data_IF_435884125454
#
_entry.id   IF_435884125454
#
_cell.length_a   1.000
_cell.length_b   1.000
_cell.length_c   1.000
_cell.angle_alpha   90.00
_cell.angle_beta   90.00
_cell.angle_gamma   90.00
#
_symmetry.space_group_name_H-M   'P 1'
#
loop_
_entity.id
_entity.type
_entity.pdbx_description
1 polymer ?
#
# COMPACT_ATOMS: atom_id res chain seq x y z
N UNK A 1 -17.76 -3.86 22.24
CA UNK A 1 -17.64 -3.02 21.11
C UNK A 1 -16.76 -4.05 20.93
N UNK A 2 -17.15 -4.60 19.23
CA UNK A 2 -16.72 -5.68 18.72
C UNK A 2 -16.50 -5.78 17.32
N UNK A 3 -15.06 -5.89 17.24
CA UNK A 3 -15.13 -5.72 15.55
C UNK A 3 -15.21 -7.19 14.60
N UNK A 4 -15.52 -7.77 13.94
CA UNK A 4 -15.80 -8.90 12.91
C UNK A 4 -15.17 -9.03 11.68
N UNK A 5 -14.00 -9.20 10.83
CA UNK A 5 -13.84 -9.67 9.76
C UNK A 5 -12.67 -9.13 9.51
N UNK A 6 -11.76 -9.87 10.11
CA UNK A 6 -10.21 -9.93 9.38
C UNK A 6 -9.54 -11.24 10.18
N UNK A 7 -8.87 -11.79 9.48
CA UNK A 7 -8.42 -13.07 10.27
C UNK A 7 -7.95 -13.09 11.61
N UNK A 8 -8.50 -13.60 12.40
CA UNK A 8 -8.66 -13.64 14.21
C UNK A 8 -6.56 -14.21 14.26
N UNK A 9 -6.34 -13.48 14.76
CA UNK A 9 -5.29 -13.96 15.48
C UNK A 9 -5.66 -13.58 17.00
N UNK A 10 -5.49 -14.99 17.86
CA UNK A 10 -5.83 -14.71 18.73
C UNK A 10 -4.76 -14.73 19.88
N UNK A 11 -4.89 -13.15 20.08
CA UNK A 11 -4.25 -12.48 21.27
C UNK A 11 -4.93 -12.30 22.61
N UNK A 12 -5.02 -12.99 23.77
CA UNK A 12 -5.86 -12.73 24.61
C UNK A 12 -5.02 -11.40 25.44
N UNK A 13 -5.19 -10.22 25.90
CA UNK A 13 -4.54 -9.00 26.24
C UNK A 13 -5.57 -7.87 25.75
N UNK A 14 -5.82 -6.80 27.00
CA UNK A 14 -6.61 -5.81 26.99
C UNK A 14 -6.70 -4.83 25.88
N UNK A 15 -5.95 -5.17 25.09
CA UNK A 15 -5.51 -4.15 23.66
C UNK A 15 -6.07 -4.74 22.68
N UNK A 16 -6.51 -4.46 21.86
CA UNK A 16 -7.28 -5.54 20.85
C UNK A 16 -7.18 -4.37 19.58
N UNK A 17 -5.59 -4.94 19.06
CA UNK A 17 -5.24 -4.42 17.92
C UNK A 17 -5.32 -5.48 16.66
N UNK A 18 -6.40 -4.92 15.89
CA UNK A 18 -6.44 -5.34 14.49
C UNK A 18 -5.25 -4.92 13.26
N UNK A 19 -5.22 -6.08 12.72
CA UNK A 19 -4.25 -5.66 11.63
C UNK A 19 -4.92 -5.62 10.15
N UNK A 20 -5.31 -4.74 9.39
CA UNK A 20 -6.14 -5.15 8.17
C UNK A 20 -4.97 -4.79 7.08
N UNK A 21 -4.39 -6.27 6.77
CA UNK A 21 -3.22 -5.68 5.77
C UNK A 21 -3.61 -6.20 4.44
N UNK A 22 -3.67 -4.37 3.40
CA UNK A 22 -4.28 -4.57 1.88
C UNK A 22 -3.27 -4.68 1.16
N UNK A 23 -2.01 -5.37 1.05
CA UNK A 23 -1.54 -5.75 0.15
C UNK A 23 -0.61 -4.67 -0.62
N UNK A 24 -0.45 -4.86 -1.79
CA UNK A 24 0.35 -3.78 -2.84
C UNK A 24 -0.94 -3.35 -3.42
N UNK A 25 -0.84 -1.73 -3.54
CA UNK A 25 -1.63 -0.84 -4.08
C UNK A 25 -1.13 0.04 -4.96
N UNK A 26 -1.47 0.59 -6.24
CA UNK A 26 -0.97 1.23 -6.78
C UNK A 26 -1.02 2.62 -6.96
N UNK A 27 -0.44 3.53 -6.90
CA UNK A 27 -0.51 5.03 -7.25
C UNK A 27 -1.41 5.67 -7.65
N UNK A 28 -2.57 6.18 -7.49
CA UNK A 28 -3.82 6.31 -8.16
C UNK A 28 -5.13 5.25 -7.98
N UNK A 29 -4.78 4.35 -7.91
CA UNK A 29 -5.65 2.90 -7.09
C UNK A 29 -6.75 3.32 -6.38
N UNK A 30 -8.17 2.89 -6.23
CA UNK A 30 -8.62 3.27 -5.32
C UNK A 30 -9.33 1.57 -4.43
N UNK A 31 -8.64 1.53 -3.21
CA UNK A 31 -8.95 0.24 -2.00
C UNK A 31 -9.55 0.70 -1.18
N UNK A 32 -10.69 -0.28 -1.15
CA UNK A 32 -11.47 0.30 -0.37
C UNK A 32 -11.96 -1.46 1.24
N UNK A 33 -11.84 -1.44 1.83
CA UNK A 33 -12.14 -2.37 3.25
C UNK A 33 -13.38 -2.13 4.33
N UNK A 34 -14.18 -2.92 4.50
CA UNK A 34 -15.02 -2.40 5.78
C UNK A 34 -14.82 -2.97 6.75
N UNK A 35 -14.83 -2.28 7.72
CA UNK A 35 -15.10 -2.84 9.49
C UNK A 35 -16.26 -2.53 9.91
N UNK A 36 -16.34 -3.35 10.41
CA UNK A 36 -17.89 -3.43 11.30
C UNK A 36 -17.48 -3.43 12.55
N UNK A 37 -18.26 -2.10 13.31
CA UNK A 37 -17.93 -2.07 14.72
C UNK A 37 -19.05 -2.08 15.30
N UNK A 38 -19.38 -3.00 16.45
CA UNK A 38 -20.92 -2.85 17.17
C UNK A 38 -20.79 -2.70 19.04
N UNK A 39 -22.09 -2.17 19.09
CA UNK A 39 -22.21 -2.00 20.04
C UNK A 39 -22.75 -3.50 21.17
N UNK A 40 -22.07 -4.29 21.61
CA UNK A 40 -22.37 -5.36 22.55
C UNK A 40 -22.94 -4.70 23.66
N UNK A 41 -23.17 -3.51 24.04
CA UNK A 41 -23.61 -3.54 25.58
C UNK A 41 -25.21 -3.45 25.43
N UNK A 42 -25.78 -3.26 26.84
CA UNK A 42 -27.48 -2.50 26.65
C UNK A 42 -27.62 -0.87 27.02
N UNK A 43 -26.36 -0.33 26.94
CA UNK A 43 -26.53 1.06 26.81
C UNK A 43 -25.92 1.73 25.44
N UNK A 44 -26.65 3.19 25.76
CA UNK A 44 -25.87 3.65 24.07
C UNK A 44 -24.48 4.34 24.93
N UNK A 45 -23.48 4.05 23.26
CA UNK A 45 -21.99 4.33 23.87
C UNK A 45 -21.90 5.78 22.42
N UNK A 46 -20.95 6.66 22.30
CA UNK A 46 -20.64 7.71 21.55
C UNK A 46 -18.95 7.09 21.48
N UNK A 47 -18.95 6.96 19.71
CA UNK A 47 -17.83 6.19 19.09
C UNK A 47 -17.36 7.57 18.24
N UNK A 48 -16.09 7.96 18.58
CA UNK A 48 -14.93 8.72 18.51
C UNK A 48 -13.87 8.24 17.82
N UNK A 49 -13.96 8.06 16.20
CA UNK A 49 -12.60 7.52 15.13
C UNK A 49 -12.03 8.77 15.08
N UNK A 50 -10.21 7.79 15.25
CA UNK A 50 -9.23 8.90 15.08
C UNK A 50 -8.28 8.27 14.63
N UNK A 51 -7.52 8.66 13.63
CA UNK A 51 -6.79 8.48 13.03
C UNK A 51 -4.87 9.14 13.71
N UNK A 52 -4.48 8.26 13.87
CA UNK A 52 -2.81 8.64 14.06
C UNK A 52 -1.80 8.59 13.57
N UNK A 53 -0.99 9.75 13.34
CA UNK A 53 0.27 9.68 12.65
C UNK A 53 0.12 10.55 11.40
N UNK A 54 -1.52 10.91 10.70
CA UNK A 54 -2.24 11.45 9.63
C UNK A 54 -1.19 13.03 9.64
N UNK A 55 -0.54 12.80 8.46
CA UNK A 55 -0.07 14.15 7.96
C UNK A 55 -1.78 14.72 6.92
N UNK A 56 -2.06 15.94 7.37
CA UNK A 56 -3.40 16.37 6.15
C UNK A 56 -3.57 15.95 4.93
N UNK A 57 -2.50 15.09 4.08
CA UNK A 57 -1.58 14.89 2.59
C UNK A 57 -2.61 13.03 3.01
N UNK A 58 -2.84 12.50 4.07
CA UNK A 58 -2.86 11.03 4.41
C UNK A 58 -3.60 10.18 3.05
N UNK A 59 -3.30 9.28 2.35
CA UNK A 59 -3.97 9.01 1.46
C UNK A 59 -5.32 7.62 2.01
N UNK A 60 -4.83 7.86 3.01
CA UNK A 60 -6.25 7.33 4.08
C UNK A 60 -7.51 7.77 4.16
N UNK A 61 -9.07 7.55 4.15
CA UNK A 61 -10.16 8.49 4.32
C UNK A 61 -10.69 7.28 5.27
N UNK A 62 -11.52 7.60 5.89
CA UNK A 62 -12.52 7.02 6.36
C UNK A 62 -14.48 7.51 6.09
N UNK A 63 -14.56 6.20 5.77
CA UNK A 63 -16.42 6.47 5.59
C UNK A 63 -17.83 5.94 6.44
N UNK A 64 -18.60 6.49 6.94
CA UNK A 64 -19.36 5.82 7.49
C UNK A 64 -20.52 5.67 6.48
N UNK A 65 -20.53 3.87 6.61
CA UNK A 65 -21.69 3.77 5.36
C UNK A 65 -23.15 3.87 5.06
N UNK A 66 -23.55 4.15 6.87
CA UNK A 66 -24.94 4.53 7.45
C UNK A 66 -25.11 6.22 6.62
N UNK A 67 -24.61 6.78 6.63
CA UNK A 67 -24.22 8.49 6.45
C UNK A 67 -24.11 8.98 4.93
N UNK A 68 -22.86 7.79 4.49
CA UNK A 68 -22.00 7.59 3.56
C UNK A 68 -21.21 9.56 3.52
N UNK A 69 -21.19 9.92 4.34
CA UNK A 69 -19.89 10.73 5.05
C UNK A 69 -19.08 10.14 5.54
N UNK A 70 -18.01 11.11 4.75
CA UNK A 70 -16.75 11.09 5.52
C UNK A 70 -16.72 11.46 6.90
N UNK A 71 -16.04 10.31 8.03
CA UNK A 71 -16.09 10.06 9.49
C UNK A 71 -15.47 11.52 9.49
N UNK A 72 -15.79 12.39 10.55
CA UNK A 72 -14.85 13.86 11.24
C UNK A 72 -14.60 13.46 12.32
N UNK A 73 -14.42 14.64 13.37
CA UNK A 73 -13.84 14.60 14.78
C UNK A 73 -15.04 14.28 15.70
N UNK A 74 -16.50 14.40 14.87
CA UNK A 74 -17.23 14.52 16.04
C UNK A 74 -17.70 12.94 16.26
N UNK A 75 -18.26 12.94 17.75
CA UNK A 75 -18.37 11.40 18.31
C UNK A 75 -19.69 10.81 17.23
N UNK A 76 -19.84 9.71 17.17
CA UNK A 76 -20.78 9.21 16.18
C UNK A 76 -21.41 8.42 17.47
N UNK A 77 -22.95 8.68 17.92
CA UNK A 77 -23.63 7.32 19.16
C UNK A 77 -24.10 6.37 17.77
N UNK A 78 -23.88 5.20 19.35
CA UNK A 78 -24.24 4.01 18.56
C UNK A 78 -25.12 3.33 19.79
N UNK A 79 -26.79 3.39 19.67
CA UNK A 79 -27.49 2.44 20.15
C UNK A 79 -27.16 1.40 20.88
N UNK A 80 -28.13 0.62 21.79
CA UNK A 80 -28.02 -0.82 22.42
C UNK A 80 -27.80 -1.54 21.37
N UNK A 81 -26.90 -2.87 20.90
CA UNK A 81 -26.55 -3.80 20.22
C UNK A 81 -26.82 -3.12 18.36
N UNK A 82 -26.43 -1.61 18.08
CA UNK A 82 -26.47 -1.38 16.93
C UNK A 82 -24.87 -1.68 16.69
N UNK A 83 -25.00 -2.29 15.44
CA UNK A 83 -23.61 -2.48 14.47
C UNK A 83 -23.72 -1.44 12.87
N UNK A 84 -22.02 -0.44 13.33
CA UNK A 84 -21.98 0.32 11.90
C UNK A 84 -21.03 -0.27 11.56
N UNK A 85 -21.09 0.07 9.67
CA UNK A 85 -19.99 -0.20 8.90
C UNK A 85 -18.97 0.83 8.52
N UNK A 86 -17.60 1.14 8.61
CA UNK A 86 -17.13 1.58 8.11
C UNK A 86 -16.46 1.29 7.03
N UNK A 87 -16.20 1.99 6.19
CA UNK A 87 -15.40 1.32 4.70
C UNK A 87 -13.36 2.75 4.97
N UNK A 88 -12.93 2.45 5.23
CA UNK A 88 -11.43 2.40 5.06
C UNK A 88 -11.44 2.43 3.58
N UNK A 89 -11.14 3.38 2.80
CA UNK A 89 -10.41 3.99 1.70
C UNK A 89 -9.11 4.40 1.55
N UNK A 90 -8.57 3.78 1.21
CA UNK A 90 -6.73 4.15 0.40
C UNK A 90 -6.77 3.78 -1.06
N UNK A 91 -6.49 5.44 -0.95
CA UNK A 91 -5.99 6.25 -2.64
C UNK A 91 -4.44 6.90 -2.10
N UNK A 92 -3.38 6.15 -2.79
CA UNK A 92 -1.88 6.53 -3.01
C UNK A 92 -2.37 7.59 -4.17
N UNK A 93 -1.55 8.72 -3.19
CA UNK A 93 -1.10 9.80 -4.82
C UNK A 93 0.49 9.72 -4.94
N UNK A 94 1.53 9.21 -3.87
CA UNK A 94 2.70 8.79 -3.77
C UNK A 94 3.47 7.27 -3.34
N UNK A 95 4.26 7.05 -4.32
CA UNK A 95 4.87 5.76 -3.54
C UNK A 95 5.61 5.25 -2.10
N UNK A 96 5.02 4.52 -1.02
CA UNK A 96 5.48 4.40 0.05
C UNK A 96 5.74 3.08 0.49
N UNK A 97 6.92 2.30 0.33
CA UNK A 97 7.30 1.36 1.38
C UNK A 97 6.71 0.93 2.78
N UNK A 98 6.12 -0.04 2.85
CA UNK A 98 5.66 -0.39 4.05
C UNK A 98 4.47 1.16 5.21
N UNK A 99 3.54 1.43 3.95
CA UNK A 99 2.90 2.17 4.84
C UNK A 99 2.04 1.87 6.25
N UNK A 100 2.09 2.12 7.10
CA UNK A 100 1.37 1.52 7.74
C UNK A 100 0.73 3.00 8.93
N UNK A 101 -1.10 2.89 9.04
CA UNK A 101 -1.37 3.72 9.65
C UNK A 101 -2.49 3.05 10.88
N UNK A 102 -2.78 3.37 11.43
CA UNK A 102 -3.56 3.75 13.00
C UNK A 102 -4.69 3.97 12.78
N UNK A 103 -6.12 3.22 12.74
CA UNK A 103 -7.07 4.30 13.36
C UNK A 103 -7.79 3.20 14.75
N UNK A 104 -7.69 4.19 14.82
CA UNK A 104 -8.75 4.17 16.78
C UNK A 104 -10.38 4.18 16.54
N UNK A 105 -11.10 3.46 17.23
CA UNK A 105 -12.42 3.75 17.43
C UNK A 105 -12.68 3.63 19.04
N UNK A 106 -12.64 4.76 19.61
CA UNK A 106 -12.61 5.21 20.40
C UNK A 106 -13.78 5.07 21.42
N UNK A 107 -14.37 4.84 22.47
CA UNK A 107 -15.48 4.34 23.15
C UNK A 107 -15.51 5.52 24.16
N UNK A 108 -16.05 6.98 24.08
CA UNK A 108 -16.10 8.08 24.88
C UNK A 108 -16.63 7.51 26.24
N UNK A 109 -17.56 6.72 26.46
CA UNK A 109 -18.21 6.44 27.66
C UNK A 109 -16.96 5.55 28.59
N UNK A 110 -15.79 3.95 27.67
CA UNK A 110 -15.34 3.55 28.00
C UNK A 110 -13.90 3.32 27.25
N UNK A 111 -12.93 4.56 28.34
CA UNK A 111 -12.06 4.45 27.30
C UNK A 111 -11.66 2.91 27.28
N UNK A 112 -11.46 2.26 28.42
CA UNK A 112 -10.58 0.82 28.35
C UNK A 112 -11.44 -0.31 26.67
N UNK A 113 -12.17 0.03 26.40
CA UNK A 113 -12.55 -0.54 25.06
C UNK A 113 -12.52 0.01 23.66
N UNK A 114 -11.60 0.63 23.61
CA UNK A 114 -11.12 1.33 22.44
C UNK A 114 -10.66 0.11 21.64
N UNK A 115 -10.96 0.24 19.84
CA UNK A 115 -10.45 -0.79 19.19
C UNK A 115 -9.34 -0.26 18.15
N UNK A 116 -8.33 -0.61 18.09
CA UNK A 116 -7.40 -0.16 16.79
C UNK A 116 -7.12 -1.20 15.92
N UNK A 117 -7.22 -0.51 14.77
CA UNK A 117 -6.88 -1.25 13.45
C UNK A 117 -5.95 -0.70 12.61
N UNK A 118 -4.88 -1.48 12.66
CA UNK A 118 -3.73 -0.94 11.77
C UNK A 118 -4.06 -1.48 10.20
N UNK A 119 -3.92 -0.56 9.58
CA UNK A 119 -3.78 -0.65 7.82
C UNK A 119 -2.10 -0.84 7.66
N UNK A 120 -2.08 -1.83 7.24
CA UNK A 120 -1.00 -1.68 6.42
C UNK A 120 -0.89 -2.08 4.74
N UNK A 121 -0.02 -1.50 4.07
CA UNK A 121 -0.36 -1.94 2.93
C UNK A 121 1.38 -1.33 2.02
N UNK A 122 1.45 -1.80 0.96
CA UNK A 122 2.94 -1.27 -0.19
C UNK A 122 2.35 -0.75 -0.90
N UNK A 123 2.30 0.80 -0.99
CA UNK A 123 1.91 1.29 -1.66
C UNK A 123 2.80 1.75 -3.27
N UNK A 124 2.98 0.99 -4.31
CA UNK A 124 3.56 1.05 -5.34
C UNK A 124 3.91 2.41 -6.45
N UNK A 125 5.15 3.06 -6.59
CA UNK A 125 4.39 3.54 -7.80
C UNK A 125 3.90 3.29 -8.78
N UNK A 126 3.34 4.03 -9.76
CA UNK A 126 2.43 3.95 -10.85
C UNK A 126 3.47 3.79 -11.92
N UNK A 127 2.73 2.82 -12.87
CA UNK A 127 3.67 1.99 -13.46
C UNK A 127 4.58 3.46 -14.72
N UNK A 128 3.82 4.41 -14.72
CA UNK A 128 4.60 5.83 -15.46
C UNK A 128 6.12 6.24 -14.70
N UNK A 129 6.00 5.69 -13.32
CA UNK A 129 7.41 5.83 -12.25
C UNK A 129 8.37 5.00 -13.42
N UNK A 130 8.27 4.17 -14.20
CA UNK A 130 9.67 3.63 -14.68
C UNK A 130 9.36 1.94 -13.96
N UNK A 131 8.56 1.33 -14.24
CA UNK A 131 8.31 -0.39 -13.69
C UNK A 131 9.24 -0.83 -15.23
N UNK A 132 10.68 -0.36 -14.91
CA UNK A 132 11.52 -1.12 -15.93
C UNK A 132 12.29 -2.56 -15.30
N UNK A 133 12.09 -4.04 -15.30
CA UNK A 133 12.28 -4.71 -15.01
C UNK A 133 13.36 -5.22 -15.37
N UNK A 134 14.63 -5.69 -14.88
CA UNK A 134 15.65 -6.06 -15.52
C UNK A 134 15.65 -7.44 -15.02
N UNK A 135 15.55 -8.50 -16.18
CA UNK A 135 14.84 -9.66 -15.97
C UNK A 135 16.52 -10.53 -16.48
N UNK A 136 17.97 -10.52 -16.61
CA UNK A 136 18.75 -10.63 -16.77
C UNK A 136 19.82 -10.80 -15.43
N UNK A 137 20.68 -11.54 -15.06
CA UNK A 137 21.53 -11.54 -14.00
C UNK A 137 22.09 -10.46 -13.97
N UNK A 138 22.01 -9.58 -12.92
CA UNK A 138 23.43 -8.20 -12.85
C UNK A 138 23.65 -8.47 -11.87
N UNK A 139 25.29 -7.87 -11.63
CA UNK A 139 25.64 -7.40 -12.83
C UNK A 139 25.77 -8.55 -13.98
N UNK A 140 25.86 -7.69 -15.43
CA UNK A 140 26.49 -8.71 -16.19
C UNK A 140 28.15 -8.92 -16.12
N UNK A 141 28.36 -9.93 -15.85
CA UNK A 141 29.59 -10.78 -16.43
C UNK A 141 29.86 -10.94 -17.59
N UNK A 142 31.06 -10.31 -18.14
CA UNK A 142 31.74 -10.25 -19.53
C UNK A 142 33.32 -11.90 -19.39
N UNK A 143 33.36 -11.71 -18.13
CA UNK A 143 33.85 -12.35 -17.95
C UNK A 143 35.75 -11.95 -18.37
N UNK A 144 36.98 -13.13 -18.13
CA UNK A 144 38.25 -12.54 -19.29
C UNK A 144 38.00 -12.12 -20.25
N UNK A 145 37.93 -10.58 -20.90
CA UNK A 145 38.16 -10.55 -22.06
C UNK A 145 39.49 -10.12 -22.31
N UNK A 146 39.35 -10.67 -23.87
CA UNK A 146 41.13 -10.47 -24.17
C UNK A 146 40.91 -9.20 -25.70
N UNK A 147 42.15 -8.43 -25.69
CA UNK A 147 42.32 -7.23 -26.12
C UNK A 147 41.72 -7.85 -27.89
N UNK A 148 41.16 -6.59 -28.20
CA UNK A 148 40.58 -7.15 -29.92
C UNK A 148 39.49 -7.67 -30.10
N UNK A 149 38.96 -8.67 -29.00
CA UNK A 149 37.70 -9.93 -28.92
C UNK A 149 36.72 -8.78 -28.61
N UNK A 150 35.57 -9.84 -29.30
CA UNK A 150 34.25 -8.81 -28.82
C UNK A 150 33.29 -9.72 -28.23
N UNK A 151 33.22 -9.32 -26.85
CA UNK A 151 32.18 -10.81 -26.36
C UNK A 151 30.35 -9.99 -26.12
N UNK A 152 29.84 -10.89 -26.25
CA UNK A 152 28.29 -10.08 -25.97
C UNK A 152 27.25 -10.85 -24.98
N UNK A 153 26.44 -10.25 -24.46
CA UNK A 153 25.74 -10.90 -23.31
C UNK A 153 24.51 -9.79 -23.61
N UNK A 154 23.45 -10.30 -23.16
CA UNK A 154 21.79 -10.49 -23.24
C UNK A 154 21.73 -9.62 -22.26
N UNK A 155 21.39 -8.18 -22.65
CA UNK A 155 20.36 -7.56 -21.62
C UNK A 155 19.10 -7.55 -21.61
N UNK A 156 18.01 -8.37 -21.03
CA UNK A 156 16.56 -8.55 -21.02
C UNK A 156 16.04 -7.63 -19.96
N UNK A 157 15.31 -6.32 -20.58
CA UNK A 157 14.58 -5.60 -20.14
C UNK A 157 13.14 -5.63 -20.23
N UNK A 158 12.48 -5.69 -19.05
CA UNK A 158 10.75 -5.80 -19.32
C UNK A 158 10.01 -4.68 -18.62
N UNK A 159 9.44 -3.59 -19.49
CA UNK A 159 8.00 -2.96 -19.24
C UNK A 159 7.10 -3.60 -18.28
N UNK A 160 7.45 -3.71 -17.45
CA UNK A 160 6.08 -4.22 -16.25
C UNK A 160 5.19 -3.16 -16.13
N UNK A 161 5.30 -1.89 -16.63
CA UNK A 161 4.07 -0.66 -16.88
C UNK A 161 3.47 -0.94 -18.39
N UNK A 162 2.04 -0.62 -17.81
CA UNK A 162 1.15 -0.06 -19.27
C UNK A 162 1.36 0.89 -20.18
N UNK A 163 2.32 1.49 -19.82
CA UNK A 163 2.70 2.04 -20.36
C UNK A 163 4.05 2.32 -20.93
N UNK A 164 4.30 3.46 -22.38
CA UNK A 164 5.21 3.04 -23.22
C UNK A 164 6.68 3.83 -22.31
N UNK A 165 7.90 3.12 -22.41
CA UNK A 165 8.96 3.93 -21.68
C UNK A 165 9.69 4.21 -22.94
N UNK A 166 10.77 5.12 -22.44
CA UNK A 166 12.03 5.45 -23.40
C UNK A 166 12.73 5.01 -22.20
N UNK A 167 13.67 4.29 -22.98
CA UNK A 167 15.33 3.96 -22.36
C UNK A 167 16.02 4.44 -22.86
N UNK A 168 16.70 5.21 -22.19
CA UNK A 168 18.19 5.52 -22.31
C UNK A 168 19.43 4.77 -21.51
N UNK A 169 20.56 4.46 -22.51
CA UNK A 169 21.54 3.66 -21.54
C UNK A 169 22.78 5.17 -21.40
N UNK A 170 23.36 5.02 -20.44
CA UNK A 170 24.26 6.01 -20.14
C UNK A 170 25.04 4.69 -19.61
N UNK A 171 26.68 5.21 -19.37
CA UNK A 171 27.76 4.92 -19.40
C UNK A 171 28.06 6.05 -18.36
N UNK A 172 28.92 5.88 -16.81
CA UNK A 172 28.90 6.69 -16.21
C UNK A 172 30.71 6.70 -16.22
N UNK A 173 31.38 5.93 -16.86
CA UNK A 173 32.87 6.32 -16.76
C UNK A 173 33.02 6.36 -18.00
N UNK A 174 34.00 7.65 -18.46
CA UNK A 174 34.75 7.49 -19.10
C UNK A 174 35.69 6.26 -19.69
N UNK A 175 35.02 5.00 -20.13
CA UNK A 175 35.48 3.86 -19.97
C UNK A 175 36.84 3.41 -20.98
N UNK A 176 37.70 2.92 -20.70
CA UNK A 176 38.76 2.14 -21.82
C UNK A 176 37.78 1.14 -22.52
N UNK A 177 36.81 0.56 -21.84
CA UNK A 177 36.04 -0.13 -23.17
C UNK A 177 34.81 0.39 -23.34
N UNK A 178 34.45 -0.10 -24.84
CA UNK A 178 33.40 0.86 -25.57
C UNK A 178 32.40 -0.04 -25.64
N UNK A 179 31.09 0.35 -25.05
CA UNK A 179 29.81 -0.63 -24.86
C UNK A 179 29.14 -0.24 -26.66
N UNK A 180 28.78 -1.22 -27.28
CA UNK A 180 27.64 -1.00 -28.10
C UNK A 180 26.37 -1.35 -27.97
N UNK A 181 25.09 -0.49 -28.44
CA UNK A 181 23.85 -1.41 -28.30
C UNK A 181 23.88 -2.10 -29.87
N UNK A 182 24.55 -3.79 -29.34
CA UNK A 182 24.26 -4.23 -31.19
C UNK A 182 23.03 -4.39 -31.60
N UNK A 183 22.02 -4.83 -30.84
CA UNK A 183 20.72 -5.14 -31.19
C UNK A 183 19.33 -4.64 -30.35
N UNK A 184 18.50 -4.00 -30.97
CA UNK A 184 17.04 -3.67 -30.34
C UNK A 184 15.91 -4.89 -30.60
N UNK A 185 15.93 -6.29 -29.97
CA UNK A 185 14.87 -6.50 -30.48
C UNK A 185 13.82 -6.60 -28.92
N UNK A 186 12.48 -5.96 -29.91
CA UNK A 186 11.17 -5.48 -29.38
C UNK A 186 10.29 -6.76 -29.24
N UNK A 187 9.96 -7.19 -28.23
CA UNK A 187 8.63 -8.51 -28.58
C UNK A 187 7.48 -8.05 -27.53
N UNK A 188 6.68 -7.95 -28.56
CA UNK A 188 5.36 -7.92 -27.72
C UNK A 188 4.47 -8.92 -27.21
N UNK A 189 4.23 -8.83 -25.91
CA UNK A 189 3.11 -9.86 -25.75
C UNK A 189 2.28 -9.66 -26.22
N UNK A 190 1.53 -10.67 -26.91
CA UNK A 190 -0.04 -10.65 -27.42
C UNK A 190 -0.85 -11.25 -26.53
#
# INVERSE_FOLDING_TARGET
MECVNADESKSGGRDRLMVLDVGDVVVHEHVARDVRVSNVSDIACFLQVRTHGVRDDSPLTIVDQTTHERVGAEPIMLVPKEARVFTLALEPRESHANFEQTVTFENANMPHNDVRVLVRANLLGAASDGALAVLSECPLDFGDCCGGQWTRQLLVLKNAGDMPLDVMFRSDKDAEATFQLAELALQRDS
#
